data_IF_142068846305
#
_entry.id   IF_142068846305
#
_cell.length_a   1.000
_cell.length_b   1.000
_cell.length_c   1.000
_cell.angle_alpha   90.00
_cell.angle_beta   90.00
_cell.angle_gamma   90.00
#
_symmetry.space_group_name_H-M   'P 1'
#
loop_
_entity.id
_entity.type
_entity.pdbx_description
1 polymer ?
#
# COMPACT_ATOMS: atom_id res chain seq x y z
N UNK A 1 -12.13 3.45 -30.22
CA UNK A 1 -11.40 3.16 -28.89
C UNK A 1 -10.23 2.60 -29.73
N UNK A 2 -9.10 3.19 -29.64
CA UNK A 2 -7.71 2.13 -29.62
C UNK A 2 -8.26 0.74 -29.55
N UNK A 3 -7.61 -0.04 -30.09
CA UNK A 3 -7.48 -1.72 -29.84
C UNK A 3 -6.32 -1.70 -29.12
N UNK A 4 -6.19 -1.79 -28.17
CA UNK A 4 -5.17 -2.45 -27.23
C UNK A 4 -4.84 -3.50 -27.13
N UNK A 5 -3.86 -4.38 -27.24
CA UNK A 5 -3.67 -5.35 -27.55
C UNK A 5 -3.89 -6.32 -26.08
N UNK A 6 -3.77 -7.76 -26.29
CA UNK A 6 -3.95 -8.04 -24.42
C UNK A 6 -3.01 -7.79 -23.45
N UNK A 7 -2.77 -7.24 -22.39
CA UNK A 7 -2.29 -7.27 -20.87
C UNK A 7 -1.07 -6.50 -21.67
N UNK A 8 -1.97 -5.27 -22.14
CA UNK A 8 -1.16 -3.63 -22.47
C UNK A 8 -1.61 -2.82 -21.45
N UNK A 9 -1.15 -2.10 -20.55
CA UNK A 9 -1.39 -0.98 -19.45
C UNK A 9 -2.39 0.12 -20.10
N UNK A 10 -3.06 0.40 -19.66
CA UNK A 10 -4.00 1.47 -19.54
C UNK A 10 -4.08 2.67 -18.36
N UNK A 11 -3.47 3.56 -18.95
CA UNK A 11 -2.81 4.26 -20.35
C UNK A 11 -1.87 3.73 -20.90
N UNK A 12 -1.52 3.65 -22.25
CA UNK A 12 -0.36 2.72 -23.00
C UNK A 12 0.65 3.87 -22.39
N UNK A 13 1.94 2.79 -22.56
CA UNK A 13 3.40 3.25 -21.94
C UNK A 13 3.33 3.63 -20.53
N UNK A 14 2.42 3.56 -20.01
CA UNK A 14 2.59 4.25 -18.18
C UNK A 14 3.26 2.91 -17.28
N UNK A 15 4.17 3.32 -17.05
CA UNK A 15 5.25 2.55 -16.04
C UNK A 15 4.93 1.77 -14.78
N UNK A 16 4.11 2.92 -14.42
CA UNK A 16 2.90 2.39 -13.26
C UNK A 16 1.53 1.89 -13.71
N UNK A 17 1.07 1.91 -14.36
CA UNK A 17 -0.43 1.62 -14.46
C UNK A 17 -0.81 0.84 -13.75
N UNK A 18 -1.87 0.70 -13.00
CA UNK A 18 -2.86 -0.23 -12.43
C UNK A 18 -3.64 -1.16 -13.17
N UNK A 19 -3.91 -0.56 -14.88
CA UNK A 19 -5.26 -1.26 -15.29
C UNK A 19 -4.47 -1.70 -16.44
N UNK A 20 -5.22 -2.72 -17.23
CA UNK A 20 -4.43 -3.61 -18.12
C UNK A 20 -5.52 -3.83 -18.98
N UNK A 21 -5.14 -4.20 -20.22
CA UNK A 21 -6.29 -4.43 -21.27
C UNK A 21 -6.56 -6.10 -21.52
N UNK A 22 -8.07 -6.38 -20.89
CA UNK A 22 -8.29 -7.76 -21.47
C UNK A 22 -9.33 -7.57 -22.49
N UNK A 23 -9.05 -7.53 -24.03
CA UNK A 23 -10.16 -7.29 -24.88
C UNK A 23 -11.42 -8.03 -24.65
N UNK A 24 -11.33 -9.24 -24.74
CA UNK A 24 -12.26 -10.54 -24.87
C UNK A 24 -12.75 -11.08 -23.72
N UNK A 25 -14.26 -11.10 -23.53
CA UNK A 25 -14.69 -12.14 -22.58
C UNK A 25 -13.80 -13.37 -21.90
N UNK A 26 -13.04 -14.30 -23.49
CA UNK A 26 -12.36 -14.84 -23.07
C UNK A 26 -10.70 -14.65 -22.49
N UNK A 27 -10.15 -13.46 -22.65
CA UNK A 27 -9.31 -13.23 -21.51
C UNK A 27 -9.79 -12.66 -20.58
N UNK A 28 -10.70 -12.37 -20.21
CA UNK A 28 -11.55 -12.51 -18.75
C UNK A 28 -10.94 -13.97 -17.82
N UNK A 29 -11.56 -14.39 -18.58
CA UNK A 29 -11.57 -16.08 -17.98
C UNK A 29 -10.67 -16.61 -18.33
N UNK A 30 -9.64 -16.37 -19.22
CA UNK A 30 -8.30 -16.78 -18.97
C UNK A 30 -7.46 -16.40 -17.93
N UNK A 31 -7.63 -14.71 -17.79
CA UNK A 31 -6.48 -13.71 -17.06
C UNK A 31 -7.66 -14.69 -15.09
N UNK A 32 -8.45 -14.88 -14.73
CA UNK A 32 -9.11 -15.30 -13.55
C UNK A 32 -8.98 -17.14 -13.29
N UNK A 33 -8.96 -17.68 -14.14
CA UNK A 33 -8.02 -19.37 -14.29
C UNK A 33 -6.83 -19.29 -14.24
N UNK A 34 -5.95 -18.02 -14.69
CA UNK A 34 -4.48 -18.29 -14.54
C UNK A 34 -3.78 -19.08 -15.58
N UNK A 35 -4.92 -19.23 -17.01
CA UNK A 35 -4.33 -19.40 -18.48
C UNK A 35 -2.93 -18.58 -18.71
N UNK A 36 -1.40 -19.72 -19.24
CA UNK A 36 -0.69 -19.64 -19.83
C UNK A 36 -0.51 -18.18 -20.21
N UNK A 37 -1.25 -18.50 -21.57
CA UNK A 37 -1.87 -17.28 -22.70
C UNK A 37 -1.92 -15.71 -22.61
N UNK A 38 -2.93 -15.66 -21.32
CA UNK A 38 -2.86 -14.75 -20.74
C UNK A 38 -2.14 -13.66 -19.42
N UNK A 39 -1.45 -14.56 -19.31
CA UNK A 39 -0.41 -14.41 -17.90
C UNK A 39 0.70 -13.81 -18.38
N UNK A 40 1.49 -14.67 -19.21
CA UNK A 40 2.48 -14.30 -20.12
C UNK A 40 2.41 -13.01 -20.54
N UNK A 41 1.35 -12.40 -21.51
CA UNK A 41 1.17 -11.40 -22.13
C UNK A 41 1.17 -10.11 -21.04
N UNK A 42 0.80 -10.26 -19.63
CA UNK A 42 0.59 -9.07 -19.18
C UNK A 42 1.79 -8.42 -18.53
N UNK A 43 1.93 -7.17 -19.05
CA UNK A 43 2.53 -5.87 -18.63
C UNK A 43 2.67 -5.44 -17.13
N UNK A 44 1.03 -5.36 -16.64
CA UNK A 44 0.93 -4.95 -15.28
C UNK A 44 -0.18 -5.66 -15.35
N UNK A 45 -0.84 -4.69 -13.79
CA UNK A 45 -1.94 -5.24 -13.38
C UNK A 45 -2.59 -4.74 -12.14
N UNK A 46 -3.53 -5.15 -11.26
CA UNK A 46 -4.09 -4.17 -10.23
C UNK A 46 -2.95 -4.64 -9.25
N UNK A 47 -2.73 -3.55 -8.43
CA UNK A 47 -1.48 -4.35 -7.49
C UNK A 47 -1.42 -5.34 -6.03
N UNK A 48 -2.89 -5.79 -6.20
CA UNK A 48 -2.79 -6.67 -5.07
C UNK A 48 -3.33 -8.40 -5.70
N UNK A 49 -3.05 -8.27 -7.37
CA UNK A 49 -3.44 -9.41 -7.26
C UNK A 49 -2.40 -9.59 -8.39
N UNK A 50 -2.36 -8.64 -8.99
CA UNK A 50 -0.43 -8.85 -9.66
C UNK A 50 0.69 -7.99 -9.19
N UNK A 51 1.98 -8.81 -9.05
CA UNK A 51 2.91 -8.66 -8.17
C UNK A 51 3.80 -7.77 -9.31
N UNK A 52 3.92 -6.15 -9.60
CA UNK A 52 4.82 -5.72 -10.22
C UNK A 52 6.06 -6.05 -10.73
N UNK A 53 6.35 -5.84 -11.96
CA UNK A 53 7.76 -6.24 -12.37
C UNK A 53 8.59 -5.28 -11.78
N UNK A 54 8.47 -4.69 -11.32
CA UNK A 54 9.53 -3.34 -10.51
C UNK A 54 9.89 -4.02 -9.46
N UNK A 55 8.61 -4.57 -8.55
CA UNK A 55 8.55 -5.37 -7.07
C UNK A 55 9.49 -6.42 -7.63
N UNK A 56 9.23 -7.43 -8.21
CA UNK A 56 9.89 -8.69 -8.69
C UNK A 56 11.34 -8.85 -8.57
N UNK A 57 11.48 -7.85 -9.24
CA UNK A 57 13.17 -7.06 -9.77
C UNK A 57 13.99 -7.07 -8.41
N UNK A 58 13.31 -6.06 -7.88
CA UNK A 58 13.63 -5.75 -6.49
C UNK A 58 13.69 -7.10 -5.75
N UNK A 59 12.76 -7.89 -5.46
CA UNK A 59 12.68 -9.20 -4.74
C UNK A 59 13.63 -10.01 -5.43
N UNK A 60 14.09 -9.94 -6.45
CA UNK A 60 15.20 -10.79 -6.82
C UNK A 60 16.73 -10.94 -6.69
N UNK A 61 16.89 -8.81 -6.75
CA UNK A 61 17.91 -8.31 -6.32
C UNK A 61 18.34 -9.16 -4.63
N UNK A 62 17.17 -8.10 -3.95
CA UNK A 62 17.68 -9.10 -2.19
C UNK A 62 17.94 -10.83 -2.10
N UNK A 63 17.07 -11.35 -2.94
CA UNK A 63 17.29 -12.46 -2.55
C UNK A 63 18.30 -13.18 -3.48
N UNK A 64 19.02 -12.83 -4.42
CA UNK A 64 20.64 -12.81 -4.97
C UNK A 64 21.11 -12.38 -3.81
N UNK A 65 21.61 -11.51 -3.35
CA UNK A 65 22.59 -10.66 -2.49
C UNK A 65 22.18 -11.37 -1.44
N UNK A 66 21.43 -11.40 -0.57
CA UNK A 66 20.63 -11.46 1.22
C UNK A 66 20.07 -13.11 1.69
N UNK A 67 19.65 -13.53 0.33
CA UNK A 67 18.63 -15.01 0.25
C UNK A 67 19.69 -16.23 0.48
N UNK A 68 18.91 -17.31 0.53
CA UNK A 68 19.64 -18.65 0.15
C UNK A 68 18.66 -19.21 -0.93
N UNK A 69 19.77 -19.92 -1.16
CA UNK A 69 18.86 -21.02 -2.65
C UNK A 69 17.55 -21.69 -2.51
N UNK A 70 17.32 -21.73 -3.17
CA UNK A 70 15.56 -21.72 -3.68
C UNK A 70 14.45 -20.81 -2.57
N UNK A 71 15.11 -20.15 -2.34
CA UNK A 71 13.97 -18.65 -1.37
C UNK A 71 13.49 -17.77 -2.25
N UNK A 72 12.65 -17.07 -1.97
CA UNK A 72 11.84 -15.49 -2.72
C UNK A 72 11.72 -14.37 -1.89
N UNK A 73 11.64 -13.89 -2.46
CA UNK A 73 11.35 -12.45 -1.44
C UNK A 73 9.85 -11.66 -1.71
N UNK A 74 9.15 -11.45 -0.74
CA UNK A 74 8.04 -10.59 -1.05
C UNK A 74 8.37 -9.21 0.07
N UNK A 75 7.69 -8.02 -0.41
CA UNK A 75 8.44 -7.16 0.05
C UNK A 75 7.29 -5.84 0.35
N UNK A 76 7.68 -5.58 1.65
CA UNK A 76 6.36 -4.67 2.25
C UNK A 76 7.22 -3.41 2.85
N UNK A 77 6.11 -2.28 2.98
CA UNK A 77 6.33 -0.99 3.29
C UNK A 77 6.81 -0.54 4.35
N UNK A 78 6.76 -2.06 5.64
CA UNK A 78 7.57 -1.79 7.29
C UNK A 78 7.44 -3.23 7.83
N UNK A 79 8.55 -3.06 8.43
CA UNK A 79 8.93 -4.62 8.89
C UNK A 79 8.13 -5.25 9.80
N UNK A 80 6.90 -4.24 10.68
CA UNK A 80 5.93 -5.35 10.90
C UNK A 80 5.19 -5.85 10.45
N UNK A 81 4.70 -5.67 8.65
CA UNK A 81 3.98 -5.90 7.82
C UNK A 81 4.82 -7.15 7.14
N UNK A 82 6.30 -6.93 7.05
CA UNK A 82 6.65 -8.20 6.26
C UNK A 82 6.92 -9.15 8.01
N UNK A 83 6.74 -9.06 9.06
CA UNK A 83 6.79 -9.83 9.99
C UNK A 83 5.18 -10.56 10.13
N UNK A 84 4.45 -10.25 10.03
CA UNK A 84 2.84 -10.33 10.01
C UNK A 84 2.47 -11.20 8.37
N UNK A 85 3.20 -11.03 7.63
CA UNK A 85 3.63 -12.15 6.69
C UNK A 85 3.77 -13.33 6.70
N UNK A 86 5.38 -13.41 7.67
CA UNK A 86 5.97 -14.48 8.04
C UNK A 86 4.85 -15.34 9.05
N UNK A 87 4.46 -14.48 10.71
CA UNK A 87 3.47 -14.86 11.20
C UNK A 87 1.97 -15.57 10.51
N UNK A 88 1.67 -14.92 9.73
CA UNK A 88 0.26 -15.70 8.52
C UNK A 88 0.76 -16.93 8.09
N UNK A 89 2.43 -16.93 7.64
CA UNK A 89 2.76 -18.12 6.76
C UNK A 89 3.09 -19.27 7.86
N UNK A 90 3.49 -18.89 9.13
CA UNK A 90 3.44 -20.10 10.19
C UNK A 90 2.31 -20.79 10.43
N UNK A 91 2.05 -19.55 10.75
CA UNK A 91 -0.01 -20.12 11.29
C UNK A 91 -0.43 -21.21 10.22
N UNK A 92 -0.40 -21.14 8.74
CA UNK A 92 -1.11 -21.72 7.69
C UNK A 92 0.27 -23.08 7.15
N UNK A 93 1.07 -23.10 7.19
CA UNK A 93 2.12 -23.68 6.84
C UNK A 93 1.82 -25.22 7.48
N UNK A 94 1.16 -25.89 6.27
CA UNK A 94 0.79 -27.68 6.50
C UNK A 94 2.21 -28.31 6.64
N UNK A 95 2.47 -28.52 8.34
CA UNK A 95 3.51 -29.89 8.62
C UNK A 95 4.79 -29.54 8.04
N UNK A 96 5.89 -28.74 7.77
CA UNK A 96 6.67 -29.16 6.96
C UNK A 96 7.86 -28.09 8.23
N UNK A 97 8.67 -29.25 9.40
CA UNK A 97 9.30 -28.52 10.50
C UNK A 97 10.34 -27.42 10.23
N UNK A 98 10.82 -26.71 9.18
CA UNK A 98 11.35 -25.57 8.38
C UNK A 98 11.29 -24.86 7.22
N UNK A 99 10.36 -24.03 7.18
CA UNK A 99 9.73 -23.32 6.32
C UNK A 99 10.99 -22.38 6.36
N UNK A 100 11.98 -22.08 5.80
CA UNK A 100 13.34 -21.10 6.21
C UNK A 100 12.86 -19.40 6.40
N UNK A 101 11.98 -19.56 6.87
CA UNK A 101 11.38 -17.90 6.82
C UNK A 101 12.16 -16.69 7.47
N UNK A 102 12.79 -16.02 6.80
CA UNK A 102 13.43 -14.89 7.12
C UNK A 102 12.99 -13.58 6.92
N UNK A 103 13.04 -12.42 7.66
CA UNK A 103 12.78 -11.29 7.55
C UNK A 103 13.89 -10.56 7.55
N UNK A 104 14.47 -9.04 6.61
CA UNK A 104 15.25 -8.18 6.32
C UNK A 104 14.75 -6.69 6.06
N UNK A 105 15.22 -6.38 6.79
CA UNK A 105 14.49 -5.18 7.20
C UNK A 105 16.24 -3.97 6.81
N UNK A 106 15.29 -3.27 5.95
CA UNK A 106 16.52 -2.21 5.10
C UNK A 106 16.38 -0.78 5.46
N UNK A 107 17.31 -0.05 5.67
CA UNK A 107 17.61 1.38 5.56
C UNK A 107 18.26 1.95 4.71
N UNK A 108 18.62 3.54 5.00
CA UNK A 108 19.99 4.36 4.15
C UNK A 108 21.10 4.60 5.04
N UNK A 109 22.03 3.87 4.39
CA UNK A 109 23.16 4.17 5.21
C UNK A 109 23.38 5.84 4.65
N UNK A 110 23.38 6.58 5.40
CA UNK A 110 23.26 8.41 5.30
C UNK A 110 25.00 8.85 6.42
N UNK A 111 25.58 7.58 5.81
CA UNK A 111 27.12 8.24 6.42
C UNK A 111 27.52 9.60 5.88
N UNK A 112 27.24 10.37 5.35
CA UNK A 112 27.71 11.78 5.14
C UNK A 112 26.20 12.46 5.47
N UNK A 113 26.62 14.06 6.30
CA UNK A 113 25.56 14.70 6.28
C UNK A 113 24.63 14.93 4.90
N UNK A 114 23.12 15.29 5.78
CA UNK A 114 22.34 14.83 4.89
C UNK A 114 21.31 15.80 5.43
N UNK A 115 20.74 16.19 4.24
CA UNK A 115 19.60 17.14 4.19
C UNK A 115 18.11 16.43 4.80
N UNK A 116 17.35 17.06 6.02
CA UNK A 116 16.27 16.79 6.26
C UNK A 116 15.22 16.00 5.76
N UNK A 117 15.17 16.25 4.47
CA UNK A 117 14.50 15.99 3.27
C UNK A 117 14.81 14.28 3.10
N UNK A 118 15.98 13.45 3.31
CA UNK A 118 16.26 12.02 3.24
C UNK A 118 16.39 11.79 4.76
N UNK A 119 15.96 12.19 5.31
CA UNK A 119 15.59 11.67 6.85
C UNK A 119 13.98 11.41 6.90
N UNK A 120 13.47 12.00 6.24
CA UNK A 120 11.75 11.98 6.22
C UNK A 120 11.58 10.39 4.66
N UNK A 121 12.64 10.16 4.10
CA UNK A 121 12.86 9.07 3.42
C UNK A 121 13.07 7.65 3.77
N UNK A 122 14.03 7.71 5.09
CA UNK A 122 14.77 6.46 5.37
C UNK A 122 13.61 5.35 5.16
N UNK A 123 14.17 4.63 4.45
CA UNK A 123 13.12 3.71 3.54
C UNK A 123 12.86 2.35 4.15
N UNK A 124 12.05 2.39 5.15
CA UNK A 124 11.59 1.10 5.75
C UNK A 124 11.36 0.16 5.06
N UNK A 125 11.73 -0.37 3.85
CA UNK A 125 11.26 -1.41 2.71
C UNK A 125 11.90 -2.77 3.46
N UNK A 126 11.10 -3.77 3.83
CA UNK A 126 11.50 -4.82 4.54
C UNK A 126 10.85 -6.21 3.51
N UNK A 127 11.85 -7.21 3.92
CA UNK A 127 12.03 -8.28 2.83
C UNK A 127 11.54 -9.61 4.02
N UNK A 128 10.27 -10.39 3.60
CA UNK A 128 9.91 -11.24 4.06
C UNK A 128 10.07 -12.58 2.48
N UNK A 129 11.50 -13.08 3.13
CA UNK A 129 12.23 -14.22 2.43
C UNK A 129 11.42 -15.64 2.87
N UNK A 130 11.24 -16.16 2.03
CA UNK A 130 10.33 -18.04 2.58
C UNK A 130 10.95 -18.72 0.75
N UNK A 131 10.79 -20.09 0.87
CA UNK A 131 11.19 -20.94 0.37
C UNK A 131 10.14 -20.61 -0.65
N UNK A 132 10.55 -20.93 -2.27
CA UNK A 132 9.66 -20.67 -3.51
C UNK A 132 7.87 -21.10 -3.73
N UNK A 133 7.83 -22.83 -2.87
CA UNK A 133 6.78 -23.40 -2.75
C UNK A 133 5.58 -22.92 -1.75
N UNK A 134 6.06 -21.92 -1.18
CA UNK A 134 5.01 -21.40 -0.12
C UNK A 134 4.56 -19.86 -0.99
N UNK A 135 5.00 -19.30 -2.06
CA UNK A 135 4.67 -18.18 -2.59
C UNK A 135 3.31 -17.99 -2.91
N UNK A 136 2.33 -19.00 -2.91
CA UNK A 136 0.86 -19.19 -2.76
C UNK A 136 0.37 -18.37 -1.57
N UNK A 137 1.06 -18.59 -0.33
CA UNK A 137 0.54 -18.12 1.19
C UNK A 137 0.96 -16.50 1.29
N UNK A 138 1.65 -16.58 1.02
CA UNK A 138 2.81 -15.21 0.74
C UNK A 138 1.63 -14.35 0.07
N UNK A 139 1.34 -14.64 -1.47
CA UNK A 139 0.42 -13.56 -2.22
C UNK A 139 -1.06 -13.75 -1.69
N UNK A 140 -1.31 -14.91 -0.59
CA UNK A 140 -2.63 -14.09 -0.20
C UNK A 140 -2.27 -13.53 1.40
N UNK A 141 -1.51 -13.17 1.45
CA UNK A 141 -1.19 -12.49 2.70
C UNK A 141 -0.99 -10.99 1.94
N UNK A 142 -0.26 -10.83 0.83
CA UNK A 142 -0.64 -9.53 -0.25
C UNK A 142 -1.81 -9.00 -0.66
N UNK A 143 -2.22 -10.09 -0.89
CA UNK A 143 -3.75 -9.63 -1.73
C UNK A 143 -4.43 -9.22 -0.59
N UNK A 144 -5.43 -9.76 0.15
CA UNK A 144 -5.80 -9.47 1.39
C UNK A 144 -5.42 -7.76 1.99
N UNK A 145 -4.30 -8.03 2.55
CA UNK A 145 -4.21 -7.24 3.54
C UNK A 145 -3.76 -5.35 2.97
N UNK A 146 -3.32 -5.74 2.14
CA UNK A 146 -2.55 -4.60 1.09
C UNK A 146 -1.51 -3.56 1.80
N UNK A 147 -0.82 -4.36 2.29
CA UNK A 147 0.51 -4.34 2.97
C UNK A 147 1.39 -3.94 2.07
N UNK A 148 1.55 -5.00 0.54
CA UNK A 148 3.01 -4.98 -0.24
C UNK A 148 3.30 -3.16 -0.64
N UNK A 149 4.51 -3.39 -1.02
CA UNK A 149 5.12 -1.93 -1.58
C UNK A 149 4.46 -1.53 -2.58
N UNK A 150 4.53 -0.46 -3.35
CA UNK A 150 4.17 0.07 -4.57
C UNK A 150 5.36 -0.22 -5.62
N UNK A 151 4.63 -0.28 -6.80
CA UNK A 151 5.86 -0.25 -8.24
C UNK A 151 6.48 0.75 -8.29
N UNK A 152 6.60 2.55 -7.76
CA UNK A 152 7.28 3.59 -7.37
C UNK A 152 8.39 3.43 -6.38
N UNK A 153 7.61 2.60 -5.03
CA UNK A 153 8.83 2.57 -4.28
C UNK A 153 9.84 1.39 -4.40
N UNK A 154 9.22 0.24 -5.00
CA UNK A 154 10.16 -0.90 -5.30
C UNK A 154 11.18 -0.47 -6.48
N UNK A 155 10.73 0.59 -7.72
CA UNK A 155 11.81 1.22 -8.19
C UNK A 155 12.74 1.93 -7.66
N UNK A 156 12.26 2.85 -6.96
CA UNK A 156 13.35 3.79 -6.07
C UNK A 156 14.13 3.20 -5.14
N UNK A 157 14.23 1.77 -4.43
CA UNK A 157 14.61 1.33 -3.98
C UNK A 157 15.25 0.37 -4.24
N UNK A 158 15.47 -0.35 -5.66
CA UNK A 158 16.18 -0.58 -6.29
C UNK A 158 17.23 0.08 -6.39
N UNK A 159 17.12 1.22 -7.32
CA UNK A 159 18.07 2.36 -7.83
C UNK A 159 19.00 2.55 -6.43
N UNK A 160 18.27 2.82 -5.44
CA UNK A 160 19.37 2.95 -4.01
C UNK A 160 20.19 1.81 -3.32
N UNK A 161 19.38 0.57 -3.65
CA UNK A 161 20.14 -0.86 -3.47
C UNK A 161 20.74 -1.21 -4.41
N UNK A 162 21.45 -0.75 -6.03
CA UNK A 162 22.50 -0.61 -6.71
C UNK A 162 23.73 0.45 -6.75
N UNK A 163 23.19 1.52 -6.07
CA UNK A 163 23.91 2.59 -5.33
C UNK A 163 24.79 2.34 -4.26
N UNK A 164 24.58 0.77 -3.58
CA UNK A 164 24.98 0.78 -2.44
C UNK A 164 23.96 1.63 -0.98
N UNK A 165 23.23 2.41 -1.13
CA UNK A 165 22.85 3.23 -0.24
C UNK A 165 22.23 2.68 0.98
N UNK A 166 21.08 1.59 0.06
CA UNK A 166 20.37 0.91 0.65
C UNK A 166 21.10 -0.30 1.28
N UNK A 167 21.00 -0.19 2.66
CA UNK A 167 21.53 -1.73 3.39
C UNK A 167 20.74 -2.41 4.47
N UNK A 168 20.96 -3.57 4.24
CA UNK A 168 20.33 -4.13 6.04
C UNK A 168 20.68 -3.81 6.92
N UNK A 169 19.39 -2.82 7.94
CA UNK A 169 19.35 -2.60 9.31
C UNK A 169 19.75 -4.25 9.84
N UNK A 170 21.07 -4.21 10.35
CA UNK A 170 20.87 -5.32 10.97
C UNK A 170 20.49 -5.04 12.49
N UNK A 171 19.57 -5.99 13.41
CA UNK A 171 18.92 -5.81 14.88
C UNK A 171 19.99 -5.79 15.61
N UNK A 172 21.46 -5.71 15.28
CA UNK A 172 22.74 -5.65 15.93
C UNK A 172 23.97 -5.12 15.46
N UNK A 173 23.68 -3.66 15.93
CA UNK A 173 25.15 -3.04 16.12
C UNK A 173 26.03 -3.75 16.61
N UNK A 174 26.09 -5.03 17.23
CA UNK A 174 27.44 -5.21 18.04
C UNK A 174 27.93 -6.70 17.12
N UNK A 175 29.00 -6.24 16.03
CA UNK A 175 30.08 -7.40 16.13
C UNK A 175 30.58 -6.68 14.63
N UNK A 176 31.28 -5.56 14.70
CA UNK A 176 32.25 -5.90 14.00
C UNK A 176 33.17 -4.57 13.91
N UNK A 177 33.49 -4.40 14.56
CA UNK A 177 34.63 -4.27 15.34
C UNK A 177 36.07 -5.21 15.34
N UNK A 178 36.44 -4.96 13.78
CA UNK A 178 38.07 -5.14 13.46
C UNK A 178 38.23 -4.86 12.20
N UNK A 179 39.49 -3.98 12.39
CA UNK A 179 40.19 -3.92 11.57
C UNK A 179 40.48 -4.51 9.82
N UNK A 180 40.82 -2.98 9.12
CA UNK A 180 41.91 -3.08 8.61
C UNK A 180 42.40 -1.69 8.32
N UNK A 181 43.36 -1.09 9.62
CA UNK A 181 44.71 -0.77 9.21
C UNK A 181 44.68 1.14 9.11
N UNK A 182 44.85 1.77 10.30
CA UNK A 182 45.96 3.04 10.01
C UNK A 182 46.66 3.02 9.11
N UNK A 183 46.75 4.27 8.63
CA UNK A 183 47.90 5.35 7.87
C UNK A 183 47.53 7.05 8.44
N UNK A 184 47.89 7.29 9.34
CA UNK A 184 48.10 8.66 9.72
C UNK A 184 49.54 9.58 8.78
N UNK A 185 49.42 10.60 8.39
CA UNK A 185 50.47 11.47 7.86
C UNK A 185 50.22 12.27 6.41
N UNK A 186 51.10 13.09 6.38
CA UNK A 186 50.37 14.62 7.01
C UNK A 186 49.95 15.49 6.30
N UNK A 187 48.86 16.29 6.62
CA UNK A 187 48.84 18.04 5.98
C UNK A 187 49.98 19.03 5.52
N UNK A 188 50.24 19.49 4.29
CA UNK A 188 50.21 21.12 3.95
C UNK A 188 49.44 21.44 2.49
N UNK A 189 48.97 22.42 2.51
CA UNK A 189 48.61 23.45 1.32
C UNK A 189 49.09 22.78 -0.15
N UNK A 190 48.44 23.16 -0.81
CA UNK A 190 48.59 24.30 -2.19
C UNK A 190 47.74 24.36 -3.28
N UNK A 191 46.74 25.94 -2.85
CA UNK A 191 46.06 26.23 -4.27
C UNK A 191 46.90 26.78 -5.44
N UNK A 192 47.10 26.27 -6.43
CA UNK A 192 46.62 27.81 -7.33
C UNK A 192 46.64 26.69 -9.17
N UNK A 193 45.95 27.20 -10.05
CA UNK A 193 45.50 27.12 -11.24
C UNK A 193 46.72 26.71 -12.10
N UNK A 194 46.49 26.28 -13.24
CA UNK A 194 46.75 26.41 -14.49
C UNK A 194 46.45 25.38 -15.98
N UNK A 195 46.03 25.74 -16.76
CA UNK A 195 45.93 26.21 -18.55
C UNK A 195 46.16 24.86 -19.26
N UNK A 196 45.07 24.74 -19.98
CA UNK A 196 45.23 24.17 -21.24
C UNK A 196 46.17 22.22 -21.31
N UNK A 197 45.65 21.50 -22.24
CA UNK A 197 45.77 21.34 -23.31
C UNK A 197 44.96 20.52 -24.25
N UNK A 198 44.74 20.12 -25.53
CA UNK A 198 43.93 19.81 -26.49
C UNK A 198 43.61 18.36 -26.40
N UNK A 199 42.63 18.25 -27.46
CA UNK A 199 41.72 17.19 -28.40
C UNK A 199 41.97 15.16 -28.20
N UNK A 200 41.14 14.65 -28.21
CA UNK A 200 40.37 13.41 -29.27
C UNK A 200 39.37 13.45 -29.62
N UNK A 201 38.37 13.43 -30.62
CA UNK A 201 37.41 13.18 -30.74
C UNK A 201 36.60 11.44 -30.82
N UNK A 202 36.22 11.56 -29.23
CA UNK A 202 35.36 10.42 -29.62
C UNK A 202 33.71 9.78 -29.36
N UNK A 203 33.07 9.17 -30.51
CA UNK A 203 32.14 9.09 -30.52
C UNK A 203 31.01 8.92 -29.52
N UNK A 204 29.70 9.63 -29.62
CA UNK A 204 28.96 9.57 -28.95
C UNK A 204 27.66 9.87 -30.07
N UNK A 205 26.72 8.83 -30.24
CA UNK A 205 25.51 8.88 -30.04
C UNK A 205 24.90 7.00 -29.33
N UNK A 206 24.46 7.35 -28.48
CA UNK A 206 23.30 6.48 -27.77
C UNK A 206 23.43 6.82 -26.24
N UNK A 207 23.93 7.30 -25.62
CA UNK A 207 23.32 7.44 -24.42
C UNK A 207 22.24 8.70 -24.21
N UNK A 208 21.98 9.10 -24.83
CA UNK A 208 20.97 10.52 -25.17
C UNK A 208 19.57 10.25 -24.96
N UNK A 209 19.40 9.30 -25.65
CA UNK A 209 17.82 8.95 -25.65
C UNK A 209 16.91 8.67 -24.25
N UNK A 210 17.75 7.64 -23.36
CA UNK A 210 17.41 7.07 -22.19
C UNK A 210 17.34 8.44 -21.11
N UNK A 211 17.62 9.45 -21.24
CA UNK A 211 18.23 10.33 -20.21
C UNK A 211 16.81 11.54 -20.78
N UNK A 212 16.91 11.79 -21.86
CA UNK A 212 15.62 12.40 -22.43
C UNK A 212 14.20 11.69 -22.11
N UNK A 213 14.41 10.74 -21.86
CA UNK A 213 12.81 10.08 -21.76
C UNK A 213 12.74 9.92 -20.46
N UNK A 214 13.87 10.08 -19.24
CA UNK A 214 13.17 9.75 -17.87
C UNK A 214 12.92 11.32 -17.36
N UNK A 215 14.03 12.16 -17.71
CA UNK A 215 13.80 13.95 -18.12
C UNK A 215 11.92 14.27 -18.48
N UNK A 216 11.87 13.52 -19.78
CA UNK A 216 10.24 14.21 -20.59
C UNK A 216 9.08 13.30 -18.98
N UNK A 217 9.74 11.75 -18.56
CA UNK A 217 8.75 11.29 -17.86
C UNK A 217 8.77 12.09 -16.26
N UNK A 218 10.03 12.57 -15.59
CA UNK A 218 9.87 13.60 -14.25
C UNK A 218 8.79 14.29 -15.06
N UNK A 219 9.46 15.25 -16.17
CA UNK A 219 8.91 16.34 -15.73
C UNK A 219 7.26 16.41 -16.34
N UNK A 220 6.68 15.93 -16.91
CA UNK A 220 5.43 15.16 -17.03
C UNK A 220 4.60 14.46 -15.28
N UNK A 221 5.50 13.90 -14.50
CA UNK A 221 4.64 13.60 -13.19
C UNK A 221 5.06 14.56 -12.52
N UNK A 222 5.48 15.66 -12.44
CA UNK A 222 5.55 17.20 -11.88
C UNK A 222 4.42 18.01 -11.96
N UNK A 223 4.67 18.15 -13.93
CA UNK A 223 3.62 18.95 -13.66
C UNK A 223 2.07 18.73 -13.71
N UNK A 224 1.69 17.09 -13.94
CA UNK A 224 0.48 17.26 -13.63
C UNK A 224 0.14 16.05 -11.91
N UNK A 225 1.05 16.59 -11.03
CA UNK A 225 0.98 16.67 -9.85
C UNK A 225 1.12 14.83 -9.31
N UNK A 226 1.86 14.37 -10.12
CA UNK A 226 1.99 12.54 -9.74
C UNK A 226 3.10 12.71 -9.17
N UNK A 227 4.12 13.46 -9.16
CA UNK A 227 5.65 13.77 -7.82
C UNK A 227 5.02 14.67 -7.32
N UNK A 228 4.82 15.02 -6.46
CA UNK A 228 4.92 16.36 -4.95
C UNK A 228 6.15 15.90 -4.98
N UNK A 229 6.85 17.46 -4.25
CA UNK A 229 8.31 17.85 -3.46
C UNK A 229 8.01 17.17 -2.36
N UNK A 230 8.57 15.95 -1.63
CA UNK A 230 8.73 15.77 -0.58
C UNK A 230 8.57 16.41 0.67
N UNK A 231 8.90 17.89 0.46
CA UNK A 231 9.16 18.59 1.03
C UNK A 231 7.46 19.11 1.82
N UNK A 232 6.21 19.10 0.76
CA UNK A 232 4.80 19.06 0.88
C UNK A 232 3.99 17.74 1.24
N UNK A 233 4.82 16.66 2.05
CA UNK A 233 4.27 15.60 2.17
C UNK A 233 3.45 15.51 3.22
N UNK A 234 3.74 16.20 4.48
CA UNK A 234 3.39 16.37 5.48
C UNK A 234 1.66 16.85 5.39
N UNK A 235 1.99 18.38 4.95
CA UNK A 235 1.32 19.22 4.21
C UNK A 235 -0.11 18.89 3.70
N UNK A 236 0.19 17.71 2.68
CA UNK A 236 -0.44 17.09 1.73
C UNK A 236 -1.24 16.11 2.73
N UNK A 237 -0.52 15.15 3.56
CA UNK A 237 -1.20 13.95 4.41
C UNK A 237 -2.63 15.47 5.19
N UNK A 238 -1.95 16.36 5.81
CA UNK A 238 -2.67 17.21 6.67
C UNK A 238 -3.99 17.56 6.09
N UNK A 239 -4.07 17.95 4.73
CA UNK A 239 -4.91 18.78 3.89
C UNK A 239 -5.83 16.99 3.50
N UNK A 240 -5.61 16.17 3.40
CA UNK A 240 -6.40 15.03 2.60
C UNK A 240 -6.75 14.60 4.15
N UNK A 241 -6.99 14.85 5.56
CA UNK A 241 -7.60 14.74 6.71
C UNK A 241 -8.92 15.40 7.04
N UNK A 242 -7.72 17.09 6.63
CA UNK A 242 -8.88 18.12 6.73
C UNK A 242 -10.00 18.17 5.92
N UNK A 243 -9.91 17.57 4.71
CA UNK A 243 -10.85 17.55 3.91
C UNK A 243 -11.86 16.05 3.74
N UNK A 244 -11.11 15.03 4.90
CA UNK A 244 -12.47 14.30 5.26
C UNK A 244 -12.40 14.56 6.54
N UNK A 245 -12.32 15.06 7.32
CA UNK A 245 -12.86 16.02 8.67
C UNK A 245 -14.11 16.88 8.11
N UNK A 246 -14.34 17.06 7.20
CA UNK A 246 -14.97 17.87 6.78
C UNK A 246 -14.87 19.65 6.94
N UNK A 247 -13.97 20.09 7.63
CA UNK A 247 -12.79 21.14 8.36
C UNK A 247 -12.34 22.07 6.42
N UNK A 248 -12.30 21.28 5.45
CA UNK A 248 -11.90 22.16 4.53
C UNK A 248 -12.93 22.17 3.19
N UNK A 249 -13.52 23.97 3.25
CA UNK A 249 -14.24 24.64 2.06
C UNK A 249 -13.50 25.08 1.03
N UNK A 250 -12.65 25.19 0.42
CA UNK A 250 -11.60 25.56 -0.62
C UNK A 250 -10.42 25.21 -0.79
N UNK A 251 -9.80 25.32 -1.90
CA UNK A 251 -8.33 25.47 -2.80
C UNK A 251 -7.49 25.72 -1.56
N UNK A 252 -6.34 24.82 -0.97
CA UNK A 252 -5.73 24.58 -0.01
C UNK A 252 -4.06 25.18 -1.35
N UNK A 253 -3.51 26.53 -1.04
CA UNK A 253 -1.87 26.86 -1.40
C UNK A 253 -1.18 26.09 -0.50
N UNK A 254 -0.45 25.32 -1.29
CA UNK A 254 0.89 24.28 -0.63
C UNK A 254 1.89 25.07 -0.09
N UNK A 255 1.88 26.28 -1.19
CA UNK A 255 3.04 26.85 -0.72
C UNK A 255 2.88 27.73 0.35
N UNK A 256 1.54 27.91 0.71
CA UNK A 256 1.55 29.50 2.23
C UNK A 256 2.45 29.00 3.56
N UNK A 257 2.78 29.57 4.14
CA UNK A 257 3.92 29.39 5.06
C UNK A 257 3.13 29.02 6.43
N UNK A 258 1.91 29.52 6.22
CA UNK A 258 0.86 29.42 7.43
C UNK A 258 -0.02 28.50 7.13
N UNK A 259 -0.77 27.72 7.70
CA UNK A 259 -2.25 27.31 7.25
C UNK A 259 -3.23 27.63 8.39
N UNK A 260 -4.15 28.53 7.42
CA UNK A 260 -5.56 28.84 8.15
C UNK A 260 -5.81 28.64 8.87
N UNK A 261 -5.87 28.85 9.95
CA UNK A 261 -7.26 28.26 10.94
C UNK A 261 -8.69 28.35 10.89
N UNK A 262 -9.41 27.74 10.36
CA UNK A 262 -10.41 27.72 10.05
C UNK A 262 -11.97 27.52 11.30
N UNK A 263 -12.77 28.54 10.92
CA UNK A 263 -13.66 28.70 11.86
C UNK A 263 -14.88 27.25 12.37
N UNK A 264 -15.09 26.58 13.31
CA UNK A 264 -16.13 25.68 13.84
C UNK A 264 -16.90 25.39 13.01
N UNK A 265 -17.84 26.11 12.07
CA UNK A 265 -19.02 26.00 11.69
C UNK A 265 -18.79 25.41 10.17
N UNK A 266 -18.25 24.87 9.69
CA UNK A 266 -17.74 24.39 8.41
C UNK A 266 -18.05 22.88 8.56
N UNK A 267 -17.28 22.33 9.79
CA UNK A 267 -17.64 21.06 9.91
C UNK A 267 -18.79 19.99 9.02
N UNK A 268 -18.65 19.39 8.43
CA UNK A 268 -19.82 17.75 7.93
C UNK A 268 -19.99 17.23 8.91
N UNK A 269 -19.05 17.00 10.01
CA UNK A 269 -19.78 15.74 10.94
C UNK A 269 -18.98 16.46 12.16
N UNK A 270 -20.09 17.05 13.18
CA UNK A 270 -19.66 17.51 14.74
C UNK A 270 -18.86 16.85 15.43
N UNK A 271 -17.50 17.33 15.89
CA UNK A 271 -15.87 16.79 16.43
C UNK A 271 -14.91 16.08 15.92
N UNK A 272 -15.25 16.17 14.27
CA UNK A 272 -13.78 14.66 13.64
C UNK A 272 -12.47 15.88 14.01
N UNK A 273 -12.07 15.16 14.31
CA UNK A 273 -10.49 16.27 14.72
C UNK A 273 -9.50 15.55 13.19
N UNK A 274 -8.63 16.52 12.63
CA UNK A 274 -7.50 15.94 12.11
C UNK A 274 -6.75 14.70 12.92
N UNK A 275 -6.60 14.48 14.02
CA UNK A 275 -5.75 13.59 14.32
C UNK A 275 -6.90 12.04 14.95
N UNK A 276 -8.09 12.18 14.31
CA UNK A 276 -9.00 11.38 14.38
C UNK A 276 -8.43 10.08 12.69
N UNK A 277 -7.96 11.11 11.81
CA UNK A 277 -8.10 10.25 10.50
C UNK A 277 -6.60 9.66 9.79
N UNK A 278 -6.99 8.33 9.85
CA UNK A 278 -5.93 7.18 10.02
C UNK A 278 -5.64 7.41 8.21
N UNK A 279 -4.68 7.93 7.79
CA UNK A 279 -4.08 7.12 6.37
C UNK A 279 -3.50 6.11 5.64
N UNK A 280 -4.22 5.14 4.84
CA UNK A 280 -3.65 3.88 4.99
C UNK A 280 -3.17 4.11 3.32
N UNK A 281 -2.51 3.14 2.36
CA UNK A 281 -1.77 3.13 1.14
C UNK A 281 -3.04 2.29 0.24
N UNK A 282 -4.06 2.09 0.89
CA UNK A 282 -5.37 1.13 0.31
C UNK A 282 -6.24 0.83 0.89
N UNK A 283 -7.66 0.69 0.35
CA UNK A 283 -8.95 0.78 0.69
C UNK A 283 -8.58 -0.64 1.79
N UNK A 284 -8.68 -1.58 1.04
CA UNK A 284 -8.26 -3.24 1.87
C UNK A 284 -7.21 -2.91 3.25
N UNK A 285 -6.34 -1.87 2.91
CA UNK A 285 -5.18 -1.55 4.18
C UNK A 285 -5.84 -1.15 5.29
N UNK A 286 -6.98 0.40 4.89
CA UNK A 286 -7.98 0.46 5.82
C UNK A 286 -8.50 -0.87 6.85
N UNK A 287 -9.26 -1.46 6.11
CA UNK A 287 -10.16 -2.60 6.65
C UNK A 287 -9.58 -3.41 7.20
N UNK A 288 -8.13 -3.72 6.89
CA UNK A 288 -7.24 -4.26 7.77
C UNK A 288 -7.04 -4.55 8.67
N UNK A 289 -6.59 -2.93 9.16
CA UNK A 289 -5.73 -2.04 9.81
C UNK A 289 -7.05 -1.77 11.18
N UNK A 290 -8.44 -1.43 10.50
CA UNK A 290 -9.39 -1.18 11.60
C UNK A 290 -9.30 -2.39 12.76
N UNK A 291 -9.84 -3.96 11.39
CA UNK A 291 -10.17 -4.83 12.11
C UNK A 291 -9.13 -5.48 12.95
N UNK A 292 -7.89 -5.10 12.56
CA UNK A 292 -6.60 -5.12 13.77
C UNK A 292 -6.99 -4.76 14.63
N UNK A 293 -7.03 -3.16 14.82
CA UNK A 293 -7.02 -2.53 16.10
C UNK A 293 -8.84 -3.08 16.62
N UNK A 294 -9.68 -3.16 16.37
CA UNK A 294 -10.91 -3.54 16.96
C UNK A 294 -10.25 -4.80 17.72
N UNK A 295 -10.03 -5.59 17.37
CA UNK A 295 -9.35 -6.78 17.74
C UNK A 295 -8.33 -7.20 18.61
N UNK A 296 -7.45 -5.52 18.71
CA UNK A 296 -6.81 -5.45 19.58
C UNK A 296 -7.44 -4.58 21.11
N UNK A 297 -8.31 -3.91 20.40
CA UNK A 297 -8.81 -3.03 21.95
C UNK A 297 -9.75 -3.82 22.37
N UNK A 298 -10.58 -4.84 21.76
CA UNK A 298 -12.53 -5.65 22.24
C UNK A 298 -11.34 -7.20 22.41
N UNK A 299 -10.52 -7.45 21.93
CA UNK A 299 -10.25 -8.78 22.16
C UNK A 299 -10.17 -9.71 20.63
N UNK A 300 -10.31 -10.75 21.23
CA UNK A 300 -10.51 -12.08 20.11
C UNK A 300 -11.65 -12.32 20.15
N UNK A 301 -13.01 -11.21 18.79
CA UNK A 301 -14.16 -11.68 19.03
C UNK A 301 -14.75 -12.51 17.28
N UNK A 302 -15.43 -12.65 16.66
CA UNK A 302 -16.16 -12.61 15.85
C UNK A 302 -16.50 -11.31 15.21
N UNK A 303 -16.40 -10.93 13.94
CA UNK A 303 -16.66 -10.38 13.26
C UNK A 303 -17.86 -10.42 12.03
N UNK A 304 -18.44 -9.76 12.33
CA UNK A 304 -19.92 -9.49 11.08
C UNK A 304 -19.61 -8.97 10.21
N UNK A 305 -19.89 -9.45 8.86
CA UNK A 305 -19.46 -8.86 7.20
C UNK A 305 -21.89 -9.31 6.79
N UNK A 306 -22.21 -8.06 6.71
CA UNK A 306 -23.50 -7.94 6.38
C UNK A 306 -23.36 -7.34 4.61
N UNK A 307 -23.99 -8.07 3.98
CA UNK A 307 -23.95 -7.40 2.69
C UNK A 307 -22.43 -8.03 2.02
N UNK A 308 -22.49 -6.86 0.73
CA UNK A 308 -21.19 -7.39 -0.08
C UNK A 308 -20.49 -5.97 -0.20
N UNK A 309 -19.38 -5.68 1.40
CA UNK A 309 -19.51 -4.34 0.89
C UNK A 309 -17.70 -4.58 0.13
N UNK A 310 -17.29 -5.66 -0.18
CA UNK A 310 -16.01 -5.96 -0.81
C UNK A 310 -15.93 -7.43 -0.91
N UNK A 311 -15.29 -8.24 -2.05
CA UNK A 311 -15.09 -9.20 -2.06
C UNK A 311 -13.87 -9.68 -0.62
N UNK A 312 -13.21 -9.00 -1.12
CA UNK A 312 -11.64 -9.50 0.22
C UNK A 312 -11.88 -9.47 1.38
N UNK A 313 -12.68 -8.29 1.38
CA UNK A 313 -13.32 -7.83 3.51
C UNK A 313 -13.86 -9.12 4.25
N UNK A 314 -14.47 -10.19 3.65
CA UNK A 314 -14.83 -11.28 3.60
C UNK A 314 -13.68 -12.24 4.40
N UNK A 315 -13.04 -12.47 3.15
CA UNK A 315 -11.20 -12.97 2.92
C UNK A 315 -10.67 -12.20 4.56
N UNK A 316 -10.22 -11.28 4.49
CA UNK A 316 -9.98 -10.53 5.73
C UNK A 316 -10.55 -11.19 7.25
N UNK A 317 -11.74 -11.08 7.25
CA UNK A 317 -12.39 -11.61 8.77
C UNK A 317 -12.66 -12.96 8.97
N UNK A 318 -12.20 -13.54 7.77
CA UNK A 318 -12.40 -15.11 7.67
C UNK A 318 -10.79 -15.60 8.29
N UNK A 319 -10.07 -15.28 7.51
CA UNK A 319 -8.51 -15.42 7.57
C UNK A 319 -7.61 -14.82 8.57
N UNK A 320 -8.24 -13.75 9.56
CA UNK A 320 -7.16 -12.98 10.03
C UNK A 320 -7.94 -12.90 11.54
N UNK A 321 -7.86 -13.38 12.28
CA UNK A 321 -8.43 -13.52 13.74
C UNK A 321 -9.43 -15.01 13.55
N UNK A 322 -10.67 -14.65 15.07
CA UNK A 322 -11.80 -15.42 14.91
C UNK A 322 -12.84 -16.32 14.31
N UNK A 323 -12.27 -15.85 12.98
CA UNK A 323 -13.55 -15.59 11.82
C UNK A 323 -14.81 -14.72 12.16
N UNK A 324 -15.48 -15.22 10.64
CA UNK A 324 -16.82 -14.09 10.44
C UNK A 324 -17.98 -14.41 9.86
N UNK A 325 -19.06 -14.11 10.76
CA UNK A 325 -20.09 -14.36 10.12
C UNK A 325 -20.84 -13.49 9.33
N UNK A 326 -21.27 -14.13 7.89
CA UNK A 326 -21.35 -13.95 6.88
C UNK A 326 -22.43 -13.61 6.60
N UNK A 327 -23.68 -12.32 6.65
CA UNK A 327 -24.57 -12.38 5.90
C UNK A 327 -24.96 -11.82 4.72
N UNK A 328 -24.48 -12.62 3.26
CA UNK A 328 -24.11 -12.31 2.14
C UNK A 328 -25.47 -11.60 0.97
N UNK A 329 -26.52 -12.14 1.48
CA UNK A 329 -28.15 -11.84 0.88
C UNK A 329 -28.41 -9.91 1.72
N UNK A 330 -27.45 -10.03 2.73
CA UNK A 330 -27.72 -8.32 3.17
C UNK A 330 -29.83 -8.13 3.56
N UNK A 331 -30.29 -9.15 3.41
CA UNK A 331 -31.64 -9.14 3.37
C UNK A 331 -32.62 -8.81 5.23
N UNK A 332 -33.65 -7.88 4.69
CA UNK A 332 -34.42 -8.11 6.24
C UNK A 332 -34.57 -8.94 7.00
N UNK A 333 -34.98 -10.46 6.98
CA UNK A 333 -34.59 -11.48 7.82
C UNK A 333 -32.98 -11.64 8.08
N UNK A 334 -32.21 -11.36 7.30
CA UNK A 334 -30.30 -11.77 8.11
C UNK A 334 -30.65 -10.19 9.28
N UNK A 335 -30.72 -9.58 8.87
CA UNK A 335 -31.44 -8.22 10.03
C UNK A 335 -32.06 -8.91 10.98
N UNK A 336 -32.86 -9.55 10.95
CA UNK A 336 -33.63 -9.91 12.25
C UNK A 336 -32.72 -11.19 12.79
N UNK A 337 -31.99 -12.18 12.02
CA UNK A 337 -31.37 -13.11 12.76
C UNK A 337 -30.04 -11.95 13.27
N UNK A 338 -29.43 -11.83 12.83
CA UNK A 338 -28.26 -10.65 13.54
C UNK A 338 -29.06 -9.51 14.93
N UNK A 339 -30.20 -9.24 14.79
CA UNK A 339 -30.78 -8.87 15.94
C UNK A 339 -30.90 -9.97 17.19
N UNK A 340 -31.68 -10.74 16.65
CA UNK A 340 -31.69 -12.01 17.79
C UNK A 340 -30.35 -12.29 18.26
N UNK A 341 -29.68 -12.50 17.53
CA UNK A 341 -28.12 -13.22 18.01
C UNK A 341 -27.66 -11.87 19.32
N UNK A 342 -28.02 -10.51 19.38
CA UNK A 342 -27.27 -9.39 19.88
C UNK A 342 -28.55 -9.86 20.96
N UNK A 343 -29.61 -9.53 21.19
CA UNK A 343 -30.70 -9.80 22.09
C UNK A 343 -30.23 -11.11 23.08
N UNK A 344 -29.66 -12.07 22.52
CA UNK A 344 -29.07 -13.34 23.26
C UNK A 344 -27.46 -12.99 23.97
N UNK A 345 -27.60 -11.61 23.90
CA UNK A 345 -26.04 -11.33 24.80
C UNK A 345 -25.05 -11.91 23.39
N UNK A 346 -24.95 -12.20 22.81
CA UNK A 346 -23.97 -12.80 21.50
C UNK A 346 -22.98 -11.55 21.24
N UNK A 347 -21.63 -11.53 21.94
CA UNK A 347 -20.39 -10.77 21.56
C UNK A 347 -19.76 -10.58 20.54
N UNK A 348 -20.33 -10.26 19.80
CA UNK A 348 -19.61 -9.86 18.47
C UNK A 348 -18.03 -7.98 18.30
N UNK A 349 -17.38 -8.57 17.75
CA UNK A 349 -16.32 -7.73 17.56
C UNK A 349 -16.94 -6.22 16.81
N UNK A 350 -17.12 -6.69 15.74
CA UNK A 350 -17.67 -5.22 14.71
C UNK A 350 -18.56 -5.90 13.50
N UNK A 351 -19.13 -4.67 13.09
CA UNK A 351 -20.47 -5.15 11.71
C UNK A 351 -19.49 -4.53 10.91
N UNK A 352 -19.26 -5.32 9.41
CA UNK A 352 -18.75 -4.76 8.21
C UNK A 352 -19.62 -4.51 7.72
N UNK A 353 -20.27 -3.53 6.64
CA UNK A 353 -21.56 -3.36 5.98
C UNK A 353 -21.44 -2.15 4.88
N UNK A 354 -21.86 -2.49 3.89
CA UNK A 354 -21.80 -1.30 3.17
C UNK A 354 -23.62 -0.39 3.08
N UNK A 355 -23.73 0.60 3.16
CA UNK A 355 -24.73 1.43 2.91
C UNK A 355 -24.87 1.55 1.27
N UNK A 356 -25.59 0.75 0.73
CA UNK A 356 -26.38 0.33 -0.65
C UNK A 356 -26.39 1.82 -1.15
N UNK A 357 -24.94 2.47 -2.02
CA UNK A 357 -25.69 3.39 -2.97
C UNK A 357 -26.74 2.79 -3.74
N UNK A 358 -27.90 3.84 -3.42
CA UNK A 358 -28.83 3.83 -4.58
C UNK A 358 -28.36 4.16 -5.71
N UNK A 359 -28.33 3.06 -6.78
CA UNK A 359 -28.29 3.14 -8.48
C UNK A 359 -29.36 4.24 -8.55
N UNK A 360 -29.18 5.41 -8.49
CA UNK A 360 -30.16 6.51 -9.42
C UNK A 360 -29.10 6.57 -10.66
N UNK A 361 -29.19 5.84 -12.11
CA UNK A 361 -29.83 6.23 -12.82
C UNK A 361 -27.89 6.35 -13.64
N UNK A 362 -27.48 5.65 -14.68
CA UNK A 362 -26.40 6.28 -15.35
C UNK A 362 -27.30 7.31 -16.69
N UNK A 363 -26.93 8.24 -16.24
CA UNK A 363 -26.51 9.86 -17.10
C UNK A 363 -25.77 10.68 -15.81
N UNK A 364 -24.49 11.22 -16.83
CA UNK A 364 -23.91 12.28 -16.29
C UNK A 364 -23.11 12.10 -15.14
N UNK A 365 -22.00 12.20 -14.99
CA UNK A 365 -20.43 12.00 -14.47
C UNK A 365 -20.65 13.57 -13.64
N UNK A 366 -21.55 13.68 -12.51
CA UNK A 366 -20.75 14.75 -11.33
C UNK A 366 -21.67 13.84 -10.02
N UNK A 367 -20.85 13.70 -9.28
CA UNK A 367 -21.64 12.86 -8.31
C UNK A 367 -22.30 14.02 -7.50
N UNK A 368 -23.27 14.30 -7.27
CA UNK A 368 -23.89 15.38 -6.07
C UNK A 368 -24.78 14.01 -5.14
N UNK A 369 -24.35 14.08 -4.17
CA UNK A 369 -24.95 13.91 -2.69
C UNK A 369 -26.21 14.31 -2.60
N UNK A 370 -27.45 13.71 -2.87
CA UNK A 370 -28.80 14.41 -2.32
C UNK A 370 -29.73 13.29 -1.98
N UNK A 371 -29.52 13.36 -0.64
CA UNK A 371 -30.48 12.10 0.17
C UNK A 371 -31.79 12.61 -0.42
N UNK A 372 -32.36 11.45 -1.11
CA UNK A 372 -34.21 11.95 -1.02
C UNK A 372 -34.70 11.13 0.00
N UNK A 373 -35.36 11.49 0.26
CA UNK A 373 -36.26 11.09 1.96
C UNK A 373 -37.22 9.83 1.73
N UNK A 374 -37.38 9.34 0.86
CA UNK A 374 -38.48 8.39 0.06
C UNK A 374 -38.16 7.01 0.03
N UNK A 375 -38.96 5.89 0.94
CA UNK A 375 -38.69 4.70 1.36
C UNK A 375 -37.57 4.70 2.66
N UNK A 376 -38.40 4.68 3.77
CA UNK A 376 -37.78 4.20 5.03
C UNK A 376 -37.36 2.36 4.75
N UNK A 377 -36.80 1.93 5.55
CA UNK A 377 -36.17 1.02 5.87
C UNK A 377 -36.75 0.97 6.80
N UNK A 378 -38.37 -0.07 7.27
CA UNK A 378 -38.98 0.12 8.24
C UNK A 378 -38.09 -0.20 9.77
N UNK A 379 -36.91 -0.52 9.87
CA UNK A 379 -36.15 -0.13 10.96
C UNK A 379 -34.91 0.37 10.95
N UNK A 380 -34.54 1.14 11.97
CA UNK A 380 -33.38 2.34 11.01
C UNK A 380 -32.51 1.38 11.92
N UNK A 381 -31.11 1.73 11.06
CA UNK A 381 -29.62 1.24 11.47
C UNK A 381 -29.46 1.78 13.29
N UNK A 382 -29.81 2.68 13.06
CA UNK A 382 -29.86 3.21 14.92
C UNK A 382 -30.06 2.52 16.31
N UNK A 383 -31.29 1.64 15.82
CA UNK A 383 -32.07 0.19 17.05
C UNK A 383 -30.44 -0.65 16.94
N UNK A 384 -30.29 -1.00 15.89
CA UNK A 384 -29.21 -2.24 15.61
C UNK A 384 -27.66 -1.58 16.25
N UNK A 385 -27.71 -0.56 16.81
CA UNK A 385 -26.32 0.01 17.34
C UNK A 385 -27.02 0.89 18.68
N UNK A 386 -27.81 0.85 18.99
CA UNK A 386 -28.39 0.82 20.70
C UNK A 386 -28.11 -0.33 21.31
N UNK A 387 -29.06 -1.66 20.90
CA UNK A 387 -28.34 -3.03 21.11
C UNK A 387 -27.18 -3.04 21.15
N UNK A 388 -26.75 -3.01 20.75
CA UNK A 388 -25.10 -3.67 20.51
C UNK A 388 -24.27 -2.45 22.07
N UNK A 389 -24.95 -1.06 21.64
CA UNK A 389 -24.44 -0.42 22.89
C UNK A 389 -24.81 -0.70 23.90
N UNK A 390 -25.63 -1.26 24.68
CA UNK A 390 -26.28 -1.75 25.51
C UNK A 390 -26.08 -3.09 26.20
N UNK A 391 -25.86 -3.87 25.42
CA UNK A 391 -24.69 -5.32 25.87
C UNK A 391 -23.58 -5.33 26.83
N UNK A 392 -22.59 -3.98 26.16
CA UNK A 392 -21.46 -4.15 27.17
C UNK A 392 -22.07 -3.73 28.64
N UNK A 393 -22.10 -4.25 29.73
CA UNK A 393 -22.12 -4.60 30.81
C UNK A 393 -20.94 -5.62 31.31
#
# INVERSE_FOLDING_TARGET
MPSLDLGESIPPDTAHAVSVSLPTWESNIGYEEGAPWVISRMTTGYPRFFIHKSISQLGHAITTTYGKHGQQAMLFSTPEAAKRCLDFMRERAPIAPAIQLQSISFGLNLSGNTSPVLSGLSSTIAAALFPADAFGLAKQYWQHTGDGVSSRRAEFCHDLLRAGILVPINSSDAIRETALKSSRGPKRYQRTNSVDETAVPNVKVASAASNDTKESSGFLEERFGRNLDLTLAEKAKSAIRRRIAGSLVGEIDLTAETVPELPASSVRINNLRESDIYLFPAGMNAIFNAHRALMAARGQLQSVNFGFPYVDTLKILQKFGPGCIFYGHGSSSDLDELERRLQKEERILALFFCRHCRQQSYQNIFWRFQCDGRERCPKSWQQILQLAETGNG
#
